data_IF_991971920212
#
_entry.id   IF_991971920212
#
_cell.length_a   1.000
_cell.length_b   1.000
_cell.length_c   1.000
_cell.angle_alpha   90.00
_cell.angle_beta   90.00
_cell.angle_gamma   90.00
#
_symmetry.space_group_name_H-M   'P 1'
#
loop_
_entity.id
_entity.type
_entity.pdbx_description
1 polymer ?
#
# COMPACT_ATOMS: atom_id res chain seq x y z
N UNK A 1 12.26 -12.42 41.32
CA UNK A 1 10.97 -12.23 41.98
C UNK A 1 11.72 -10.66 42.45
N UNK A 2 12.55 -10.18 42.61
CA UNK A 2 13.70 -9.24 43.20
C UNK A 2 13.93 -8.61 42.33
N UNK A 3 14.13 -8.86 40.74
CA UNK A 3 14.73 -8.01 39.11
C UNK A 3 12.89 -7.98 38.86
N UNK A 4 12.31 -8.67 39.23
CA UNK A 4 10.77 -8.61 38.26
C UNK A 4 10.39 -7.18 39.00
N UNK A 5 10.27 -7.06 40.43
CA UNK A 5 9.75 -6.20 41.45
C UNK A 5 10.29 -4.98 40.98
N UNK A 6 11.67 -4.89 41.19
CA UNK A 6 12.39 -3.89 40.23
C UNK A 6 11.96 -3.19 39.03
N UNK A 7 11.76 -4.26 37.76
CA UNK A 7 10.95 -3.51 36.80
C UNK A 7 9.75 -2.93 36.68
N UNK A 8 9.15 -3.74 37.22
CA UNK A 8 7.78 -2.80 37.63
C UNK A 8 7.84 -1.82 37.92
N UNK A 9 8.57 -1.57 39.32
CA UNK A 9 8.57 0.12 40.27
C UNK A 9 9.37 0.48 38.96
N UNK A 10 10.60 0.47 38.26
CA UNK A 10 11.32 1.35 37.24
C UNK A 10 10.09 1.31 36.03
N UNK A 11 9.40 0.84 35.24
CA UNK A 11 8.18 0.66 34.56
C UNK A 11 7.46 1.51 34.96
N UNK A 12 6.45 1.33 36.39
CA UNK A 12 5.49 2.55 36.70
C UNK A 12 6.40 3.94 37.11
N UNK A 13 7.25 4.01 36.88
CA UNK A 13 7.64 5.42 37.34
C UNK A 13 7.74 6.24 35.90
N UNK A 14 8.30 5.48 34.91
CA UNK A 14 8.72 6.47 33.79
C UNK A 14 7.10 6.22 33.09
N UNK A 15 6.15 5.48 33.35
CA UNK A 15 4.82 5.56 32.40
C UNK A 15 4.11 6.93 33.11
N UNK A 16 4.91 7.08 34.68
CA UNK A 16 4.37 8.44 34.75
C UNK A 16 4.73 9.70 34.21
N UNK A 17 6.01 9.07 34.38
CA UNK A 17 6.88 10.85 33.37
C UNK A 17 6.57 10.96 32.45
N UNK A 18 6.39 9.74 31.67
CA UNK A 18 5.97 10.27 29.84
C UNK A 18 4.31 10.53 30.27
N UNK A 19 3.66 9.93 30.84
CA UNK A 19 2.02 10.54 30.94
C UNK A 19 1.87 11.89 31.13
N UNK A 20 3.04 12.67 31.71
CA UNK A 20 2.94 13.70 32.47
C UNK A 20 4.08 14.52 31.13
N UNK A 21 4.95 14.37 30.42
CA UNK A 21 5.38 14.60 29.21
C UNK A 21 4.63 14.50 28.02
N UNK A 22 4.22 13.72 27.65
CA UNK A 22 3.49 13.48 26.29
C UNK A 22 1.66 14.85 27.06
N UNK A 23 1.26 14.67 27.78
CA UNK A 23 0.19 15.50 28.76
C UNK A 23 0.52 16.85 28.12
N UNK A 24 2.13 17.48 28.64
CA UNK A 24 2.85 18.96 28.59
C UNK A 24 3.29 19.19 27.49
N UNK A 25 3.56 18.53 26.42
CA UNK A 25 4.27 18.56 25.21
C UNK A 25 3.08 18.83 24.39
N UNK A 26 1.83 18.12 24.58
CA UNK A 26 0.42 18.63 23.57
C UNK A 26 0.40 19.17 24.00
N UNK A 27 -0.15 20.41 25.16
CA UNK A 27 -0.29 21.59 25.58
C UNK A 27 0.69 22.49 25.20
N UNK A 28 1.90 22.06 25.18
CA UNK A 28 2.63 23.12 24.81
C UNK A 28 2.88 23.67 23.41
N UNK A 29 2.79 22.45 22.53
CA UNK A 29 2.62 22.30 20.99
C UNK A 29 1.18 23.26 20.27
N UNK A 30 0.51 24.00 20.76
CA UNK A 30 -0.64 24.72 20.57
C UNK A 30 -1.28 23.92 19.73
N UNK A 31 -1.91 22.81 19.56
CA UNK A 31 -2.39 22.10 18.51
C UNK A 31 -4.23 22.21 18.71
N UNK A 32 -4.07 23.14 20.03
CA UNK A 32 -5.83 23.43 20.04
C UNK A 32 -5.80 24.52 19.37
N UNK A 33 -5.04 25.53 19.15
CA UNK A 33 -4.97 26.87 18.10
C UNK A 33 -4.53 26.79 16.64
N UNK A 34 -3.72 25.91 16.40
CA UNK A 34 -3.04 25.50 14.86
C UNK A 34 -4.84 25.06 13.92
N UNK A 35 -5.56 24.06 14.33
CA UNK A 35 -6.41 23.53 13.86
C UNK A 35 -7.35 24.94 13.57
N UNK A 36 -7.86 25.44 14.10
CA UNK A 36 -8.97 26.77 14.07
C UNK A 36 -8.49 27.15 12.41
N UNK A 37 -7.17 27.81 12.45
CA UNK A 37 -6.85 29.11 11.65
C UNK A 37 -6.92 28.67 10.11
N UNK A 38 -6.44 27.62 9.83
CA UNK A 38 -5.94 27.40 8.31
C UNK A 38 -6.80 27.60 7.17
N UNK A 39 -8.34 27.61 7.48
CA UNK A 39 -9.11 27.59 6.99
C UNK A 39 -9.18 26.65 5.37
N UNK A 40 -8.44 25.61 5.35
CA UNK A 40 -8.38 24.61 4.49
C UNK A 40 -9.75 23.69 4.70
N UNK A 41 -10.29 23.52 6.27
CA UNK A 41 -11.45 22.52 5.87
C UNK A 41 -12.88 23.13 5.22
N UNK A 42 -12.72 24.21 4.52
CA UNK A 42 -13.57 24.62 3.80
C UNK A 42 -13.07 24.37 1.94
N UNK A 43 -12.21 23.67 1.52
CA UNK A 43 -11.72 23.61 0.70
C UNK A 43 -11.30 21.50 0.08
N UNK A 44 -11.06 21.56 1.64
CA UNK A 44 -11.13 19.80 1.36
C UNK A 44 -12.74 19.24 1.35
N UNK A 45 -13.76 19.84 2.03
CA UNK A 45 -15.40 19.40 1.81
C UNK A 45 -16.19 19.40 0.38
N UNK A 46 -15.14 19.73 -0.70
CA UNK A 46 -15.82 20.32 -2.11
C UNK A 46 -15.71 18.59 -2.86
N UNK A 47 -14.64 17.99 -1.93
CA UNK A 47 -13.96 16.74 -2.77
C UNK A 47 -14.05 15.31 -2.45
N UNK A 48 -14.86 15.40 -1.08
CA UNK A 48 -15.06 14.07 -0.29
C UNK A 48 -13.59 13.04 0.44
N UNK A 49 -12.51 13.61 -0.07
CA UNK A 49 -11.27 12.96 0.64
C UNK A 49 -10.17 14.18 1.64
N UNK A 50 -10.64 14.29 2.78
CA UNK A 50 -10.40 14.90 4.47
C UNK A 50 -8.95 14.78 4.26
N UNK A 51 -7.81 14.26 3.47
CA UNK A 51 -6.51 13.54 4.10
C UNK A 51 -5.56 14.87 2.42
N UNK A 52 -5.04 15.61 3.19
CA UNK A 52 -3.61 16.21 2.27
C UNK A 52 -2.59 15.32 1.98
N UNK A 53 -1.88 15.36 1.28
CA UNK A 53 -0.56 14.86 1.47
C UNK A 53 0.39 15.23 2.23
N UNK A 54 0.00 16.27 2.80
CA UNK A 54 1.09 17.28 3.83
C UNK A 54 0.55 16.80 5.25
N UNK A 55 -0.56 16.40 5.38
CA UNK A 55 -1.35 16.12 6.81
C UNK A 55 -0.83 14.91 6.66
N UNK A 56 -0.75 14.12 5.99
CA UNK A 56 -0.34 12.67 5.30
C UNK A 56 1.41 12.73 6.30
N UNK A 57 1.70 13.33 5.38
CA UNK A 57 3.41 13.30 5.96
C UNK A 57 3.88 13.68 7.51
N UNK A 58 2.78 14.84 7.59
CA UNK A 58 2.87 15.57 8.86
C UNK A 58 2.78 14.61 10.07
N UNK A 59 1.27 14.13 9.53
CA UNK A 59 0.72 12.77 11.10
C UNK A 59 2.14 11.60 10.99
N UNK A 60 2.23 11.06 9.85
CA UNK A 60 3.14 10.33 9.46
C UNK A 60 4.56 10.57 10.69
N UNK A 61 5.18 12.06 10.22
CA UNK A 61 6.14 12.28 11.18
C UNK A 61 6.61 12.48 12.86
N UNK A 62 5.30 13.01 13.02
CA UNK A 62 4.34 12.90 14.56
C UNK A 62 4.46 11.53 14.80
N UNK A 63 4.02 10.75 13.98
CA UNK A 63 3.45 9.03 15.16
C UNK A 63 5.07 8.69 14.67
N UNK A 64 5.86 8.74 13.89
CA UNK A 64 7.41 8.08 13.79
C UNK A 64 8.22 8.89 15.48
N UNK A 65 8.46 9.69 15.56
CA UNK A 65 9.13 10.71 16.07
C UNK A 65 8.55 10.28 17.69
N UNK A 66 7.06 10.10 18.06
CA UNK A 66 6.83 9.17 18.71
C UNK A 66 6.67 8.12 19.45
N UNK A 67 6.83 7.10 18.65
CA UNK A 67 7.43 5.96 18.37
C UNK A 67 8.89 6.11 18.78
N UNK A 68 9.81 6.81 18.12
CA UNK A 68 10.98 6.53 18.34
C UNK A 68 11.06 6.85 19.94
N UNK A 69 10.64 8.05 20.54
CA UNK A 69 10.61 8.70 21.95
C UNK A 69 10.06 7.20 23.05
N UNK A 70 9.51 6.16 22.43
CA UNK A 70 8.27 5.53 23.15
C UNK A 70 9.34 4.54 22.92
N UNK A 71 10.34 3.72 22.15
CA UNK A 71 11.58 2.87 22.36
C UNK A 71 12.80 3.73 23.05
N UNK A 72 13.14 4.42 22.95
CA UNK A 72 14.32 4.96 23.85
C UNK A 72 13.76 5.09 25.19
N UNK A 73 12.35 5.43 25.39
CA UNK A 73 12.06 5.12 26.79
C UNK A 73 11.77 4.13 27.87
N UNK A 74 11.27 3.11 26.40
CA UNK A 74 10.94 1.51 26.75
C UNK A 74 12.37 1.12 27.12
N UNK A 75 13.63 1.56 26.05
CA UNK A 75 14.81 0.95 26.21
C UNK A 75 15.43 1.38 27.60
N UNK A 76 15.59 2.76 28.23
CA UNK A 76 15.78 3.68 29.46
C UNK A 76 15.34 2.61 30.61
N UNK A 77 14.49 1.98 30.70
CA UNK A 77 14.01 1.09 31.79
C UNK A 77 13.95 0.05 31.45
N UNK A 78 14.86 -0.76 30.51
CA UNK A 78 15.33 -1.93 30.66
C UNK A 78 14.21 -2.90 29.91
N UNK A 79 13.20 -2.72 29.71
CA UNK A 79 11.79 -2.95 28.90
C UNK A 79 12.29 -3.64 27.13
N UNK A 80 13.45 -4.14 26.90
CA UNK A 80 14.07 -4.68 25.50
C UNK A 80 13.31 -5.00 24.66
N UNK A 81 12.03 -6.23 25.30
CA UNK A 81 11.30 -7.16 24.62
C UNK A 81 10.05 -5.35 23.89
N UNK A 82 9.66 -4.74 24.88
CA UNK A 82 9.01 -3.75 24.96
C UNK A 82 9.03 -2.86 23.77
N UNK A 83 10.20 -2.54 23.88
CA UNK A 83 10.89 -1.54 22.81
C UNK A 83 11.02 -1.79 21.52
N UNK A 84 11.58 -3.29 21.53
CA UNK A 84 11.61 -4.47 19.98
C UNK A 84 10.09 -4.13 19.40
N UNK A 85 8.98 -4.70 20.44
CA UNK A 85 7.52 -4.87 19.88
C UNK A 85 6.94 -3.59 18.94
N UNK A 86 7.75 -2.01 19.83
CA UNK A 86 6.69 -0.97 19.35
C UNK A 86 8.08 -0.50 18.10
N UNK A 87 9.03 -1.03 18.34
CA UNK A 87 9.95 -0.87 17.14
C UNK A 87 9.45 -1.49 15.80
N UNK A 88 8.82 -2.61 15.93
CA UNK A 88 8.57 -3.21 15.05
C UNK A 88 7.05 -2.48 14.44
N UNK A 89 6.16 -2.14 14.92
CA UNK A 89 4.77 -1.45 14.54
C UNK A 89 5.33 0.06 14.28
N UNK A 90 6.41 0.74 14.79
CA UNK A 90 7.24 2.04 14.18
C UNK A 90 7.39 1.85 12.52
N UNK A 91 8.01 0.62 12.25
CA UNK A 91 8.88 0.35 10.94
C UNK A 91 7.58 -0.11 10.28
N UNK A 92 6.54 -0.82 10.58
CA UNK A 92 5.11 -1.22 10.01
C UNK A 92 4.47 0.22 9.52
N UNK A 93 4.14 1.04 10.08
CA UNK A 93 3.30 2.08 9.97
C UNK A 93 4.12 3.17 8.30
N UNK A 94 4.89 3.38 7.78
CA UNK A 94 5.38 3.84 7.02
C UNK A 94 4.54 2.81 5.66
N UNK A 95 4.86 1.67 5.78
CA UNK A 95 4.28 0.51 5.06
C UNK A 95 3.01 0.67 4.41
N UNK A 96 2.48 0.62 5.64
CA UNK A 96 0.51 1.20 5.64
C UNK A 96 0.21 1.94 4.50
N UNK A 97 1.51 3.53 5.01
CA UNK A 97 0.94 4.10 3.69
C UNK A 97 1.38 3.79 2.70
N UNK A 98 2.54 3.62 2.16
CA UNK A 98 2.96 3.32 1.01
C UNK A 98 1.32 1.88 0.36
N UNK A 99 1.02 1.02 1.32
CA UNK A 99 0.14 0.27 0.79
C UNK A 99 -1.23 0.85 -0.08
N UNK A 100 -1.90 2.02 1.15
CA UNK A 100 -2.70 2.84 0.80
C UNK A 100 -2.51 3.82 -0.30
N UNK A 101 -1.41 3.76 -0.54
CA UNK A 101 -1.33 5.16 -1.90
C UNK A 101 -1.01 3.70 -3.03
N UNK A 102 -0.62 2.43 -3.17
CA UNK A 102 -0.47 1.82 -4.02
C UNK A 102 -1.71 1.25 -4.16
N UNK A 103 -2.59 1.34 -3.41
CA UNK A 103 -4.59 1.09 -3.63
C UNK A 103 -5.33 2.28 -4.27
N UNK A 104 -4.96 3.38 -3.83
CA UNK A 104 -5.26 4.58 -4.59
C UNK A 104 -4.97 4.71 -6.03
N UNK A 105 -3.51 4.74 -6.25
CA UNK A 105 -3.34 5.28 -7.42
C UNK A 105 -3.11 3.88 -8.14
N UNK A 106 -3.51 2.62 -7.50
CA UNK A 106 -3.19 1.12 -8.37
C UNK A 106 -5.08 1.24 -9.22
N UNK A 107 -6.46 1.80 -8.15
CA UNK A 107 -7.28 1.88 -8.53
C UNK A 107 -7.77 3.17 -10.03
N UNK A 108 -7.23 3.66 -9.47
CA UNK A 108 -6.76 5.06 -10.77
C UNK A 108 -6.39 4.67 -11.97
N UNK A 109 -5.22 3.96 -11.80
CA UNK A 109 -4.74 3.55 -13.23
C UNK A 109 -5.47 2.56 -13.64
N UNK A 110 -5.67 1.37 -12.78
CA UNK A 110 -6.42 0.91 -13.20
C UNK A 110 -8.01 0.90 -14.31
N UNK A 111 -8.51 1.82 -13.96
CA UNK A 111 -9.73 2.83 -14.06
C UNK A 111 -9.12 3.51 -15.43
N UNK A 112 -7.91 3.69 -15.42
CA UNK A 112 -7.57 4.40 -16.47
C UNK A 112 -7.52 3.70 -17.77
N UNK A 113 -6.67 2.47 -17.74
CA UNK A 113 -6.26 1.09 -18.42
C UNK A 113 -7.67 0.78 -19.16
N UNK A 114 -8.72 0.84 -18.16
CA UNK A 114 -10.04 0.25 -18.90
C UNK A 114 -10.75 1.47 -19.44
N UNK A 115 -10.73 2.88 -19.32
CA UNK A 115 -10.90 4.01 -20.20
C UNK A 115 -10.01 3.60 -21.89
N UNK A 116 -9.00 3.47 -21.84
CA UNK A 116 -8.12 3.46 -23.38
C UNK A 116 -9.09 2.22 -23.44
N UNK A 117 -8.55 1.02 -22.88
CA UNK A 117 -9.00 -0.31 -24.03
C UNK A 117 -10.20 -0.18 -24.03
N UNK A 118 -11.48 0.40 -23.30
CA UNK A 118 -12.85 0.65 -24.20
C UNK A 118 -12.58 1.28 -25.12
N UNK A 119 -12.14 2.74 -25.42
CA UNK A 119 -11.78 3.49 -26.46
C UNK A 119 -11.63 2.60 -27.37
N UNK A 120 -10.63 1.92 -26.92
CA UNK A 120 -9.93 1.36 -28.56
C UNK A 120 -10.83 0.03 -28.90
N UNK A 121 -11.47 -0.79 -28.19
CA UNK A 121 -11.95 -1.80 -28.47
C UNK A 121 -13.59 -1.74 -28.81
N UNK A 122 -14.12 -0.42 -28.62
CA UNK A 122 -15.06 0.02 -29.39
C UNK A 122 -15.12 0.94 -30.38
N UNK A 123 -13.80 1.45 -31.14
CA UNK A 123 -13.55 1.91 -32.38
C UNK A 123 -13.39 0.39 -33.35
N UNK A 124 -13.37 -0.69 -32.96
CA UNK A 124 -13.04 -1.79 -33.73
C UNK A 124 -14.60 -2.59 -33.62
N UNK A 125 -15.44 -1.81 -33.00
CA UNK A 125 -16.77 -2.51 -33.22
C UNK A 125 -16.83 -4.00 -32.52
N UNK A 126 -15.73 -4.23 -31.51
CA UNK A 126 -15.66 -5.91 -30.83
C UNK A 126 -17.28 -6.00 -29.92
N UNK A 127 -18.20 -6.77 -30.55
CA UNK A 127 -19.20 -7.09 -29.54
C UNK A 127 -18.46 -7.64 -28.22
N UNK A 128 -18.98 -6.83 -27.08
CA UNK A 128 -18.71 -7.54 -25.32
C UNK A 128 -17.19 -6.17 -25.48
N UNK A 129 -16.91 -4.88 -25.99
CA UNK A 129 -15.47 -4.02 -25.44
C UNK A 129 -15.89 -3.83 -23.64
N UNK A 130 -17.40 -3.52 -23.49
CA UNK A 130 -17.02 -3.51 -21.91
C UNK A 130 -16.55 -4.80 -20.94
N UNK A 131 -17.29 -5.88 -21.29
CA UNK A 131 -16.67 -6.79 -20.24
C UNK A 131 -15.68 -7.22 -20.37
N UNK A 132 -14.21 -6.92 -21.81
CA UNK A 132 -12.97 -6.88 -21.60
C UNK A 132 -12.60 -5.91 -21.04
N UNK A 133 -12.90 -5.02 -21.38
CA UNK A 133 -11.98 -3.72 -20.55
C UNK A 133 -12.47 -3.80 -18.97
N UNK A 134 -13.62 -4.37 -18.59
CA UNK A 134 -13.84 -4.23 -17.13
C UNK A 134 -12.56 -5.53 -16.68
N UNK A 135 -12.98 -6.53 -17.29
CA UNK A 135 -11.87 -7.37 -16.89
C UNK A 135 -10.46 -7.43 -16.92
N UNK A 136 -9.89 -6.41 -17.39
CA UNK A 136 -8.66 -5.66 -17.22
C UNK A 136 -8.53 -5.00 -16.29
N UNK A 137 -9.94 -4.30 -15.94
CA UNK A 137 -9.56 -3.19 -14.82
C UNK A 137 -9.40 -4.12 -13.72
N UNK A 138 -10.24 -5.32 -13.56
CA UNK A 138 -10.41 -6.02 -12.38
C UNK A 138 -8.73 -6.45 -12.17
N UNK A 139 -8.13 -7.25 -13.16
CA UNK A 139 -7.19 -7.47 -13.52
C UNK A 139 -5.75 -6.79 -12.59
N UNK A 140 -5.67 -5.60 -13.39
CA UNK A 140 -4.88 -5.12 -12.70
C UNK A 140 -5.49 -3.93 -11.46
N UNK A 141 -6.77 -4.63 -10.75
CA UNK A 141 -7.17 -3.91 -9.35
C UNK A 141 -6.76 -4.87 -8.15
N UNK A 142 -6.31 -6.25 -9.19
CA UNK A 142 -6.29 -7.48 -8.02
C UNK A 142 -5.01 -7.43 -7.80
N UNK A 143 -3.54 -7.02 -9.07
CA UNK A 143 -2.34 -6.84 -9.04
C UNK A 143 -2.04 -5.71 -8.09
N UNK A 144 -2.95 -4.49 -8.17
CA UNK A 144 -2.41 -3.54 -6.89
C UNK A 144 -2.98 -3.78 -5.55
N UNK A 145 -3.92 -4.79 -5.15
CA UNK A 145 -4.00 -5.29 -4.30
C UNK A 145 -2.83 -6.07 -3.92
N UNK A 146 -2.29 -7.16 -4.69
CA UNK A 146 -1.29 -8.14 -4.46
C UNK A 146 0.32 -7.18 -3.79
N UNK A 147 0.63 -6.17 -4.81
CA UNK A 147 1.48 -5.18 -4.03
C UNK A 147 1.01 -4.72 -3.02
N UNK A 148 0.38 -3.60 -2.90
CA UNK A 148 -0.33 -3.37 -1.84
C UNK A 148 0.19 -4.37 -0.14
N UNK A 149 -0.45 -6.11 -0.75
CA UNK A 149 -0.47 -6.42 0.87
C UNK A 149 1.17 -7.35 0.72
N UNK A 150 1.71 -7.29 -0.53
CA UNK A 150 3.19 -7.67 -0.15
C UNK A 150 3.98 -6.53 0.46
N UNK A 151 3.86 -5.10 0.35
CA UNK A 151 4.20 -3.82 1.44
C UNK A 151 4.28 -4.15 2.43
N UNK A 152 3.05 -4.65 3.23
CA UNK A 152 2.06 -5.14 4.75
C UNK A 152 3.21 -6.05 4.94
N UNK A 153 3.91 -6.70 4.31
CA UNK A 153 4.97 -8.01 4.64
C UNK A 153 3.85 -9.16 5.22
N UNK A 154 2.67 -9.36 4.86
CA UNK A 154 1.58 -10.44 5.54
C UNK A 154 2.26 -11.32 4.34
N UNK A 155 2.70 -12.95 5.23
CA UNK A 155 2.76 -14.05 4.12
C UNK A 155 3.60 -13.84 2.85
N UNK A 156 4.35 -12.56 2.66
CA UNK A 156 4.55 -12.62 1.36
C UNK A 156 5.20 -13.53 0.65
N UNK A 157 6.62 -14.08 1.23
CA UNK A 157 7.39 -15.04 0.61
C UNK A 157 6.40 -16.26 -0.03
N UNK A 158 5.64 -17.23 1.50
CA UNK A 158 4.67 -18.38 0.40
C UNK A 158 3.51 -17.39 -0.19
N UNK A 159 2.61 -16.16 -0.39
CA UNK A 159 2.03 -15.64 -1.44
C UNK A 159 2.33 -15.37 -2.17
N UNK A 160 3.56 -14.96 -2.73
CA UNK A 160 4.48 -14.52 -3.85
C UNK A 160 4.61 -15.69 -4.96
N UNK A 161 4.88 -16.69 -3.77
CA UNK A 161 5.63 -18.03 -4.58
C UNK A 161 4.30 -18.71 -5.30
N UNK A 162 3.23 -18.78 -4.65
CA UNK A 162 2.28 -19.32 -4.84
C UNK A 162 1.22 -18.39 -6.14
N UNK A 163 1.37 -17.41 -6.16
CA UNK A 163 0.67 -16.73 -7.42
C UNK A 163 1.92 -16.54 -8.60
N UNK A 164 3.52 -16.55 -8.01
CA UNK A 164 3.99 -16.85 -9.24
C UNK A 164 3.93 -18.21 -9.99
N UNK A 165 3.47 -18.88 -9.10
CA UNK A 165 3.49 -20.16 -10.30
C UNK A 165 2.43 -20.32 -10.62
N UNK A 166 0.78 -20.02 -10.55
CA UNK A 166 -0.29 -20.06 -10.83
C UNK A 166 -0.36 -18.89 -11.84
N UNK A 167 -0.17 -18.00 -11.87
CA UNK A 167 -0.05 -16.79 -12.62
C UNK A 167 1.25 -17.19 -13.78
N UNK A 168 2.46 -17.66 -13.44
CA UNK A 168 2.96 -18.20 -14.71
C UNK A 168 2.92 -19.21 -15.73
N UNK A 169 1.57 -19.99 -15.06
CA UNK A 169 0.83 -21.54 -15.45
C UNK A 169 0.09 -21.01 -16.19
N UNK A 170 -0.59 -19.97 -15.90
CA UNK A 170 -1.56 -19.37 -16.75
C UNK A 170 -1.14 -18.98 -17.70
N UNK A 171 -0.04 -17.91 -17.77
CA UNK A 171 0.24 -17.53 -18.96
C UNK A 171 1.30 -17.72 -19.99
N UNK A 172 1.81 -19.62 -19.31
CA UNK A 172 2.28 -20.33 -20.28
C UNK A 172 1.67 -20.91 -20.86
N UNK A 173 0.61 -21.00 -20.15
CA UNK A 173 -0.71 -21.86 -21.03
C UNK A 173 -1.67 -21.14 -22.14
N UNK A 174 -1.95 -19.56 -22.15
CA UNK A 174 -1.97 -18.69 -22.76
C UNK A 174 -1.06 -18.68 -23.94
N UNK A 175 0.25 -18.25 -23.87
CA UNK A 175 1.44 -18.42 -24.66
C UNK A 175 1.23 -19.09 -25.56
N UNK A 176 1.08 -21.19 -25.28
CA UNK A 176 1.20 -22.16 -25.90
C UNK A 176 -0.23 -22.11 -26.91
N UNK A 177 -1.65 -21.71 -26.26
CA UNK A 177 -2.47 -21.55 -26.86
C UNK A 177 -2.76 -20.80 -28.08
N UNK A 178 -1.98 -19.49 -27.90
CA UNK A 178 -1.87 -18.64 -29.04
C UNK A 178 -0.89 -19.18 -29.96
N UNK A 179 0.08 -19.53 -29.37
CA UNK A 179 1.23 -20.21 -30.25
C UNK A 179 1.15 -20.97 -31.19
N UNK A 180 0.38 -21.95 -30.43
CA UNK A 180 0.13 -23.17 -31.03
C UNK A 180 -1.06 -22.70 -32.22
N UNK A 181 -2.34 -22.21 -31.85
CA UNK A 181 -3.31 -21.76 -32.67
C UNK A 181 -3.07 -20.90 -33.77
N UNK A 182 -2.17 -19.94 -33.30
CA UNK A 182 -1.52 -18.83 -34.13
C UNK A 182 -0.28 -19.29 -35.57
N UNK A 183 -0.14 -20.64 -35.31
CA UNK A 183 0.78 -21.37 -35.83
C UNK A 183 0.67 -21.03 -37.88
N UNK A 184 -0.54 -21.25 -37.76
CA UNK A 184 -0.53 -21.53 -39.56
C UNK A 184 -0.97 -20.45 -39.94
N UNK A 185 -1.62 -19.36 -39.32
CA UNK A 185 -2.02 -17.65 -39.64
C UNK A 185 -0.54 -17.18 -39.70
N UNK A 186 0.29 -17.21 -38.71
CA UNK A 186 1.50 -16.72 -38.91
C UNK A 186 2.17 -17.39 -40.33
N UNK A 187 2.50 -18.59 -40.51
CA UNK A 187 3.05 -19.41 -41.26
C UNK A 187 2.28 -18.58 -42.95
N UNK A 188 1.18 -18.64 -42.83
CA UNK A 188 0.54 -17.80 -44.22
C UNK A 188 1.18 -16.41 -44.32
N UNK A 189 0.98 -15.47 -43.39
CA UNK A 189 1.32 -14.43 -43.38
C UNK A 189 3.22 -14.12 -43.90
N UNK A 190 3.90 -15.19 -43.33
CA UNK A 190 5.10 -14.95 -43.23
C UNK A 190 5.42 -15.16 -45.49
N UNK A 191 4.65 -16.47 -45.87
CA UNK A 191 4.82 -17.01 -47.37
C UNK A 191 4.39 -15.42 -47.69
N UNK A 192 2.82 -14.78 -47.18
CA UNK A 192 2.71 -14.00 -48.02
C UNK A 192 3.87 -12.51 -48.38
N UNK A 193 4.62 -12.39 -47.45
CA UNK A 193 6.27 -11.46 -47.54
C UNK A 193 6.92 -12.08 -48.08
N UNK A 194 7.06 -12.89 -47.95
CA UNK A 194 8.50 -13.86 -48.72
C UNK A 194 8.27 -13.68 -50.23
N UNK A 195 7.31 -13.40 -50.73
CA UNK A 195 7.33 -13.46 -52.26
C UNK A 195 7.88 -14.60 -53.16
N UNK A 196 7.54 -15.95 -52.42
CA UNK A 196 8.17 -16.94 -52.92
C UNK A 196 7.23 -18.03 -53.59
N UNK A 197 6.73 -18.02 -54.73
CA UNK A 197 5.74 -18.52 -55.22
C UNK A 197 4.83 -20.09 -54.27
#
# INVERSE_FOLDING_TARGET
LLATLVLLLVGWLVARVLRAGVRRGLEALGFGQMAEKSGLEALLRQGGVELSLAGLIAGLTYWLVLMVVAVSAANSLGLDAVAGLVNRVALFLPNVVVAILILVFGTLFARFINRLLFTWLSGLKVPSALTLSTGVEYAVQVFALFIALEQLEIGTHMLTAAFTIAFGGLVLALALAFGLGGREWAAERIKDWSGKP
#
